data_IF_938231592133
#
_entry.id   IF_938231592133
#
_cell.length_a   1.000
_cell.length_b   1.000
_cell.length_c   1.000
_cell.angle_alpha   90.00
_cell.angle_beta   90.00
_cell.angle_gamma   90.00
#
_symmetry.space_group_name_H-M   'P 1'
#
loop_
_entity.id
_entity.type
_entity.pdbx_description
1 polymer ?
#
# COMPACT_ATOMS: atom_id res chain seq x y z
N UNK A 1 5.38 -59.48 13.70
CA UNK A 1 6.08 -59.90 12.65
C UNK A 1 5.67 -59.36 11.40
N UNK A 2 6.05 -58.32 10.49
CA UNK A 2 5.87 -57.98 9.51
C UNK A 2 6.30 -58.91 8.02
N UNK A 3 5.07 -58.81 7.28
CA UNK A 3 5.48 -59.50 5.61
C UNK A 3 5.59 -58.34 4.74
N UNK A 4 6.73 -58.79 4.12
CA UNK A 4 7.43 -57.97 3.32
C UNK A 4 6.96 -57.83 1.65
N UNK A 5 6.46 -56.27 0.98
CA UNK A 5 6.20 -56.24 -0.26
C UNK A 5 7.71 -56.29 -1.02
N UNK A 6 8.00 -57.03 -2.00
CA UNK A 6 8.73 -56.85 -3.43
C UNK A 6 7.97 -57.12 -4.63
N UNK A 7 7.86 -56.67 -5.64
CA UNK A 7 8.17 -56.00 -6.64
C UNK A 7 7.48 -55.78 -7.97
N UNK A 8 7.73 -54.66 -8.28
CA UNK A 8 7.04 -54.45 -10.09
C UNK A 8 5.75 -53.99 -9.87
N UNK A 9 5.38 -52.97 -10.44
CA UNK A 9 6.46 -51.58 -11.23
C UNK A 9 6.74 -50.09 -11.98
N UNK A 10 7.33 -49.28 -12.05
CA UNK A 10 7.22 -48.33 -13.10
C UNK A 10 6.75 -46.77 -12.96
N UNK A 11 7.02 -46.25 -12.34
CA UNK A 11 7.39 -44.69 -12.41
C UNK A 11 5.74 -43.89 -11.56
N UNK A 12 5.05 -44.00 -10.39
CA UNK A 12 5.00 -42.85 -9.89
C UNK A 12 5.96 -42.50 -8.63
N UNK A 13 6.43 -40.95 -9.15
CA UNK A 13 6.39 -39.99 -8.42
C UNK A 13 5.68 -39.58 -7.82
N UNK A 14 5.06 -40.05 -6.27
CA UNK A 14 4.01 -39.35 -5.71
C UNK A 14 4.87 -38.70 -4.72
N UNK A 15 4.90 -37.06 -5.10
CA UNK A 15 5.25 -35.99 -3.85
C UNK A 15 4.25 -35.33 -3.85
N UNK A 16 3.68 -35.41 -3.06
CA UNK A 16 2.55 -34.75 -2.36
C UNK A 16 3.20 -33.95 -1.26
N UNK A 17 3.89 -32.77 -1.58
CA UNK A 17 4.43 -32.29 -0.77
C UNK A 17 3.24 -31.55 0.32
N UNK A 18 2.83 -31.59 1.43
CA UNK A 18 1.97 -30.99 2.64
C UNK A 18 1.97 -29.69 2.33
N UNK A 19 1.04 -29.16 1.55
CA UNK A 19 0.35 -27.73 1.55
C UNK A 19 0.10 -27.64 3.24
N UNK A 20 0.60 -27.37 3.84
CA UNK A 20 0.38 -26.59 5.37
C UNK A 20 -0.37 -25.04 4.78
N UNK A 21 -1.66 -25.31 4.85
CA UNK A 21 -2.45 -24.14 5.04
C UNK A 21 -1.89 -23.15 6.07
N UNK A 22 -1.21 -22.47 5.60
CA UNK A 22 -0.46 -21.08 6.39
C UNK A 22 -1.72 -20.28 5.91
N UNK A 23 -2.68 -20.10 7.12
CA UNK A 23 -3.61 -18.62 6.75
C UNK A 23 -2.38 -17.94 6.92
N UNK A 24 -2.22 -17.03 6.31
CA UNK A 24 -1.97 -15.84 5.99
C UNK A 24 -3.26 -15.35 6.00
N UNK A 25 -3.05 -13.64 7.05
CA UNK A 25 -4.36 -12.98 7.12
C UNK A 25 -4.39 -12.32 5.76
N UNK A 26 -5.04 -12.69 5.40
CA UNK A 26 -5.88 -11.37 4.52
C UNK A 26 -6.47 -10.58 5.01
N UNK A 27 -5.06 -9.20 4.65
CA UNK A 27 -5.50 -8.03 5.43
C UNK A 27 -6.44 -7.68 4.32
N UNK A 28 -7.67 -7.24 4.06
CA UNK A 28 -8.89 -6.96 3.48
C UNK A 28 -8.56 -5.63 2.33
N UNK A 29 -8.51 -6.38 1.15
CA UNK A 29 -8.43 -5.30 0.26
C UNK A 29 -9.29 -4.33 -0.31
N UNK A 30 -10.39 -4.58 0.71
CA UNK A 30 -11.33 -3.24 1.22
C UNK A 30 -10.65 -2.21 1.76
N UNK A 31 -9.69 -2.33 2.72
CA UNK A 31 -9.20 -1.42 3.72
C UNK A 31 -8.47 -0.48 2.85
N UNK A 32 -7.87 -0.89 1.64
CA UNK A 32 -7.02 -0.52 0.83
C UNK A 32 -7.58 0.48 -0.12
N UNK A 33 -8.66 -0.53 -0.69
CA UNK A 33 -9.67 0.70 -1.51
C UNK A 33 -10.36 1.60 -1.19
N UNK A 34 -10.62 1.20 0.05
CA UNK A 34 -11.42 2.76 1.44
C UNK A 34 -10.71 3.63 1.61
N UNK A 35 -9.31 3.78 1.58
CA UNK A 35 -8.52 4.54 1.63
C UNK A 35 -7.65 5.40 0.45
N UNK A 36 -7.93 4.72 -0.56
CA UNK A 36 -7.51 5.13 -1.63
C UNK A 36 -8.68 6.07 -2.63
N UNK A 37 -9.91 5.48 -2.39
CA UNK A 37 -11.33 6.53 -2.54
C UNK A 37 -11.35 7.35 -1.60
N UNK A 38 -11.20 7.43 -0.99
CA UNK A 38 -10.80 8.96 0.37
C UNK A 38 -9.99 9.87 -0.14
N UNK A 39 -9.04 9.42 -0.59
CA UNK A 39 -7.74 10.40 -1.17
C UNK A 39 -8.17 11.14 -2.45
N UNK A 40 -8.83 10.19 -3.71
CA UNK A 40 -9.72 10.61 -4.75
C UNK A 40 -10.49 11.60 -4.26
N UNK A 41 -11.57 11.47 -3.27
CA UNK A 41 -12.52 12.80 -2.57
C UNK A 41 -12.12 13.60 -2.40
N UNK A 42 -11.13 13.49 -1.72
CA UNK A 42 -10.60 14.86 -0.85
C UNK A 42 -9.66 15.43 -2.15
N UNK A 43 -9.17 14.91 -3.16
CA UNK A 43 -8.55 15.81 -4.48
C UNK A 43 -9.93 16.11 -5.71
N UNK A 44 -11.07 15.56 -5.21
CA UNK A 44 -12.19 16.22 -6.44
C UNK A 44 -12.94 17.34 -4.96
N UNK A 45 -12.56 17.42 -4.05
CA UNK A 45 -12.85 18.62 -3.22
C UNK A 45 -11.80 19.70 -3.18
N UNK A 46 -10.75 19.72 -3.48
CA UNK A 46 -9.55 20.81 -4.11
C UNK A 46 -9.78 21.50 -5.51
N UNK A 47 -11.46 21.29 -5.93
CA UNK A 47 -11.75 21.14 -7.50
C UNK A 47 -10.59 20.80 -8.48
N UNK A 48 -10.33 19.28 -8.44
CA UNK A 48 -9.07 18.72 -9.31
C UNK A 48 -10.15 18.33 -10.29
N UNK A 49 -9.56 18.16 -11.49
CA UNK A 49 -10.36 16.95 -12.45
C UNK A 49 -10.43 15.33 -12.18
N UNK A 50 -11.41 14.81 -12.33
CA UNK A 50 -11.76 13.70 -11.96
C UNK A 50 -10.61 12.59 -12.52
N UNK A 51 -10.55 13.04 -13.70
CA UNK A 51 -9.39 11.59 -13.86
C UNK A 51 -7.93 11.70 -13.47
N UNK A 52 -7.04 12.53 -13.13
CA UNK A 52 -6.50 13.21 -12.60
C UNK A 52 -6.39 12.72 -10.99
N UNK A 53 -7.44 12.61 -10.59
CA UNK A 53 -7.90 12.17 -9.02
C UNK A 53 -7.99 10.59 -9.01
N UNK A 54 -8.36 9.99 -9.74
CA UNK A 54 -8.36 8.72 -10.08
C UNK A 54 -7.42 8.30 -10.15
N UNK A 55 -6.37 8.54 -11.39
CA UNK A 55 -5.17 8.63 -11.08
C UNK A 55 -4.01 8.72 -10.46
N UNK A 56 -4.25 9.64 -9.56
CA UNK A 56 -3.41 9.73 -7.86
C UNK A 56 -4.16 8.73 -6.99
N UNK A 57 -5.16 8.25 -6.97
CA UNK A 57 -5.78 7.24 -5.82
C UNK A 57 -5.24 6.09 -6.38
N UNK A 58 -4.88 5.71 -7.73
CA UNK A 58 -4.70 4.47 -8.14
C UNK A 58 -2.78 4.64 -8.22
N UNK A 59 -2.06 5.31 -8.35
CA UNK A 59 -0.90 5.13 -8.04
C UNK A 59 -0.35 5.56 -6.51
N UNK A 60 -1.03 6.22 -5.62
CA UNK A 60 -0.94 5.99 -4.32
C UNK A 60 -1.13 4.71 -3.69
N UNK A 61 -2.28 3.89 -4.34
CA UNK A 61 -2.70 2.33 -4.34
C UNK A 61 -1.41 1.51 -4.50
N UNK A 62 -0.85 1.78 -5.46
CA UNK A 62 0.25 0.99 -5.59
C UNK A 62 2.00 1.15 -4.89
N UNK A 63 1.90 2.35 -4.43
CA UNK A 63 2.91 2.85 -3.54
C UNK A 63 3.36 2.03 -2.01
N UNK A 64 1.83 2.49 -1.41
CA UNK A 64 2.09 2.55 0.10
C UNK A 64 1.10 1.59 0.19
N UNK A 65 1.01 0.70 1.62
CA UNK A 65 0.39 -0.15 2.10
C UNK A 65 -0.81 0.44 2.76
N UNK A 66 -2.18 -0.24 3.13
CA UNK A 66 -3.35 0.47 3.32
C UNK A 66 -3.45 0.95 4.52
N UNK A 67 -2.34 1.22 5.52
CA UNK A 67 -2.07 1.54 6.97
C UNK A 67 -1.30 2.81 6.25
N UNK A 68 -0.43 2.89 5.44
CA UNK A 68 0.35 3.98 5.07
C UNK A 68 -1.03 5.22 4.40
N UNK A 69 -1.91 4.82 3.27
CA UNK A 69 -2.70 5.35 2.42
C UNK A 69 -3.82 5.60 3.67
N UNK A 70 -4.13 4.93 4.65
CA UNK A 70 -4.86 5.75 5.64
C UNK A 70 -4.65 7.28 6.54
N UNK A 71 -3.38 6.65 7.26
CA UNK A 71 -2.60 7.79 6.99
C UNK A 71 -2.14 9.05 6.75
N UNK A 72 -2.13 8.96 4.59
CA UNK A 72 -2.08 10.15 4.03
C UNK A 72 -3.55 10.51 3.91
N UNK A 73 -4.60 9.51 3.79
CA UNK A 73 -5.96 10.39 3.71
C UNK A 73 -6.46 10.97 5.32
N UNK A 74 -6.13 10.69 5.98
CA UNK A 74 -6.10 11.35 7.51
C UNK A 74 -5.27 13.05 7.66
N UNK A 75 -4.02 12.69 7.20
CA UNK A 75 -3.20 13.94 6.66
C UNK A 75 -3.96 15.11 5.87
N UNK A 76 -4.39 14.00 4.75
CA UNK A 76 -5.20 14.97 3.77
C UNK A 76 -6.22 15.79 4.23
N UNK A 77 -6.94 15.00 5.12
CA UNK A 77 -8.31 15.34 5.10
C UNK A 77 -8.52 16.66 6.55
N UNK A 78 -7.20 16.17 7.43
CA UNK A 78 -6.79 17.15 8.28
C UNK A 78 -5.94 19.11 8.02
N UNK A 79 -5.91 18.38 6.62
CA UNK A 79 -4.78 19.85 5.75
C UNK A 79 -3.41 19.73 6.00
N UNK A 80 -3.03 18.76 6.78
CA UNK A 80 -1.83 18.68 7.16
C UNK A 80 -0.90 18.79 5.58
N UNK A 81 0.25 19.44 5.78
CA UNK A 81 1.67 19.11 5.10
C UNK A 81 2.18 17.34 4.97
N UNK A 82 3.13 17.11 4.26
CA UNK A 82 3.67 15.80 4.05
C UNK A 82 4.42 15.49 5.07
N UNK A 83 5.44 17.23 5.82
CA UNK A 83 5.91 16.45 7.03
C UNK A 83 5.24 16.62 8.44
N UNK A 84 4.16 17.29 8.24
CA UNK A 84 3.12 16.76 9.54
C UNK A 84 2.49 15.28 9.46
N UNK A 85 2.35 14.93 8.37
CA UNK A 85 1.98 13.36 8.46
C UNK A 85 3.24 12.39 8.74
N UNK A 86 4.11 12.81 8.10
CA UNK A 86 5.31 12.34 9.18
C UNK A 86 5.89 12.20 10.59
N UNK A 87 5.29 13.38 10.81
CA UNK A 87 5.03 13.57 12.43
C UNK A 87 4.36 13.07 13.04
N UNK A 88 3.64 13.16 12.58
CA UNK A 88 2.08 11.74 13.22
C UNK A 88 2.48 10.79 13.36
N UNK A 89 3.02 9.54 12.47
CA UNK A 89 3.50 8.40 12.07
C UNK A 89 4.45 8.42 13.12
N UNK A 90 5.47 8.93 13.34
CA UNK A 90 6.69 9.07 14.40
C UNK A 90 5.46 9.06 15.47
N UNK A 91 4.47 9.95 15.88
CA UNK A 91 3.63 10.26 17.11
C UNK A 91 3.33 8.43 17.88
N UNK A 92 2.70 7.87 16.28
CA UNK A 92 2.12 6.80 16.74
C UNK A 92 2.85 5.51 16.79
N UNK A 93 3.87 5.87 16.66
CA UNK A 93 5.18 4.81 17.13
C UNK A 93 6.04 4.20 16.34
N UNK A 94 5.57 4.73 14.93
CA UNK A 94 6.62 3.90 13.33
C UNK A 94 7.81 4.46 14.22
N UNK A 95 8.85 3.21 13.93
CA UNK A 95 10.26 3.55 13.93
C UNK A 95 10.90 4.34 13.03
N UNK A 96 11.96 5.03 13.50
CA UNK A 96 13.00 5.75 12.78
C UNK A 96 13.55 5.31 11.00
N UNK A 97 13.72 4.18 11.19
CA UNK A 97 14.12 3.79 10.11
C UNK A 97 12.64 3.22 9.24
N UNK A 98 11.72 3.00 9.60
CA UNK A 98 10.13 2.89 9.35
C UNK A 98 9.67 4.31 8.50
N UNK A 99 10.29 4.93 8.70
CA UNK A 99 9.87 6.66 8.62
C UNK A 99 10.65 7.14 7.89
N UNK A 100 11.56 7.05 8.41
CA UNK A 100 12.75 7.44 6.91
C UNK A 100 12.58 6.56 5.68
N UNK A 101 12.23 5.58 5.66
CA UNK A 101 11.80 4.99 4.24
C UNK A 101 10.64 5.48 3.93
N UNK A 102 9.27 5.70 4.39
CA UNK A 102 7.89 5.89 4.33
C UNK A 102 8.34 7.74 3.94
N UNK A 103 8.86 8.76 4.73
CA UNK A 103 9.40 10.23 4.02
C UNK A 103 9.78 10.44 2.30
N UNK A 104 11.16 9.20 2.16
CA UNK A 104 11.83 9.17 1.54
C UNK A 104 10.66 8.65 -0.31
N UNK A 105 10.21 7.48 0.24
CA UNK A 105 8.80 7.28 -0.81
C UNK A 105 7.98 7.61 -0.89
N UNK A 106 7.56 8.74 0.12
CA UNK A 106 6.46 10.21 0.04
C UNK A 106 6.77 11.03 -1.04
N UNK A 107 8.08 11.77 -1.02
CA UNK A 107 8.63 12.06 -1.68
C UNK A 107 8.63 11.87 -3.14
N UNK A 108 9.22 11.28 -3.35
CA UNK A 108 9.55 10.23 -4.47
C UNK A 108 8.02 10.35 -5.16
N UNK A 109 7.02 9.52 -4.58
CA UNK A 109 5.53 9.27 -4.83
C UNK A 109 5.24 10.68 -5.79
N UNK A 110 5.24 12.01 -4.67
CA UNK A 110 4.52 13.15 -5.00
C UNK A 110 5.09 13.17 -6.42
N UNK A 111 6.69 13.49 -6.46
CA UNK A 111 6.92 13.63 -7.68
C UNK A 111 6.39 12.98 -9.00
N UNK A 112 6.67 11.79 -8.85
CA UNK A 112 5.72 10.47 -9.95
C UNK A 112 4.41 10.95 -9.92
N UNK A 113 3.27 10.66 -8.95
CA UNK A 113 2.28 11.03 -9.76
C UNK A 113 1.94 12.23 -9.79
N UNK A 114 2.79 13.79 -9.65
CA UNK A 114 2.56 14.77 -10.08
C UNK A 114 2.64 14.68 -12.10
N UNK A 115 4.24 14.13 -11.90
CA UNK A 115 4.08 13.90 -13.38
C UNK A 115 3.01 13.13 -14.48
N UNK A 116 2.82 12.08 -13.57
CA UNK A 116 1.35 11.11 -14.78
C UNK A 116 0.27 11.58 -14.58
N UNK A 117 -0.17 12.29 -13.29
CA UNK A 117 -1.52 12.72 -13.25
C UNK A 117 -2.01 14.08 -13.44
N UNK A 118 -0.67 14.82 -12.83
CA UNK A 118 -0.93 16.58 -13.40
C UNK A 118 -0.99 17.09 -11.97
N UNK A 119 -1.33 16.04 -11.05
CA UNK A 119 -1.97 16.83 -9.57
C UNK A 119 -0.86 15.36 -8.18
N UNK A 120 -0.86 15.93 -7.34
CA UNK A 120 -0.34 15.49 -6.15
C UNK A 120 -0.98 14.95 -5.22
N UNK A 121 -0.38 14.60 -3.56
CA UNK A 121 -1.03 14.69 -2.17
C UNK A 121 -1.05 15.85 -1.73
N UNK A 122 -0.05 16.98 -1.68
CA UNK A 122 0.29 17.81 -1.03
C UNK A 122 0.11 18.96 -1.84
N UNK A 123 0.63 19.98 -1.35
CA UNK A 123 0.95 21.17 -2.72
C UNK A 123 2.49 21.26 -2.66
N UNK A 124 3.11 21.44 -3.62
CA UNK A 124 4.29 21.34 -3.79
C UNK A 124 4.73 23.01 -3.58
N UNK A 125 5.30 23.44 -2.41
CA UNK A 125 5.67 24.66 -2.33
C UNK A 125 6.68 24.99 -3.23
N UNK A 126 6.21 25.53 -4.38
CA UNK A 126 7.21 26.81 -5.16
C UNK A 126 7.87 27.12 -4.97
N UNK A 127 9.33 27.61 -4.08
CA UNK A 127 10.10 28.26 -3.33
C UNK A 127 10.28 29.18 -5.04
#
# INVERSE_FOLDING_TARGET
MPVPCNRFGRNSVAVACLLLLSAAPVASAGALESAAERIAGICLSRDHDDDACHCLAREAGSRFDSHQLQRIAEGLEAGDSAPEVTQRLRQAGMSEVELASFTRRLETAQVVIHQTCGTSFFEVETD
#
